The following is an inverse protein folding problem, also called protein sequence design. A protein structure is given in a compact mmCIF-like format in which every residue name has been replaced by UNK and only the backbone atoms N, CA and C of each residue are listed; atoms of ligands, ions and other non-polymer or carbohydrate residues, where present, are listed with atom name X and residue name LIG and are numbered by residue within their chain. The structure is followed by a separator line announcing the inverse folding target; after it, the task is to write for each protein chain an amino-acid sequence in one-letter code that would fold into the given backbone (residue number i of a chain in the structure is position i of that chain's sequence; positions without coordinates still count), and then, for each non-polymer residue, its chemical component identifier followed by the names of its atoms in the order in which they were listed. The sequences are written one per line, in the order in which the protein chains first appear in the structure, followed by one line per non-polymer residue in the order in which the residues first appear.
data_IF_187522382337
#
_entry.id   IF_187522382337
#
_cell.length_a   1.000
_cell.length_b   1.000
_cell.length_c   1.000
_cell.angle_alpha   90.00
_cell.angle_beta   90.00
_cell.angle_gamma   90.00
#
_symmetry.space_group_name_H-M   'P 1'
#
loop_
_entity.id
_entity.type
_entity.pdbx_description
1 polymer ?
#
# COMPACT_ATOMS: atom_id res chain seq x y z
N UNK A 1 0.21 8.01 12.21
CA UNK A 1 1.03 8.25 12.84
C UNK A 1 0.43 9.35 14.16
N UNK A 2 -0.16 10.15 13.75
CA UNK A 2 -0.59 11.27 14.74
C UNK A 2 -1.41 10.62 16.18
N UNK A 3 -2.22 9.22 15.34
CA UNK A 3 -2.72 8.37 15.97
C UNK A 3 -2.30 8.23 17.45
N UNK A 4 -0.81 7.96 17.64
CA UNK A 4 0.18 7.47 18.62
C UNK A 4 -0.14 8.58 19.64
N UNK A 5 0.10 9.92 19.57
CA UNK A 5 -0.19 10.72 20.65
C UNK A 5 -1.40 11.12 21.30
N UNK A 6 -2.37 10.37 20.37
CA UNK A 6 -4.11 11.06 20.74
C UNK A 6 -3.92 9.37 21.48
N UNK A 7 -3.85 8.32 20.95
CA UNK A 7 -4.58 7.62 22.04
C UNK A 7 -3.25 6.41 22.52
N UNK A 8 -2.99 6.91 23.99
CA UNK A 8 -1.68 6.57 24.63
C UNK A 8 -2.44 5.48 25.16
N UNK A 9 -3.17 4.45 25.09
CA UNK A 9 -3.45 3.37 25.88
C UNK A 9 -3.52 2.35 24.58
N UNK A 10 -3.60 2.28 23.14
CA UNK A 10 -3.21 1.68 21.58
C UNK A 10 -1.87 1.01 21.79
N UNK A 11 -1.77 0.20 21.73
CA UNK A 11 -0.40 -0.70 21.16
C UNK A 11 -0.77 -0.72 19.87
N UNK A 12 0.56 0.13 19.29
CA UNK A 12 1.02 0.17 17.81
C UNK A 12 1.88 -1.12 17.32
N UNK A 13 1.70 -1.74 15.92
CA UNK A 13 2.43 -2.47 15.66
C UNK A 13 2.58 -2.33 14.50
N UNK A 14 4.42 -2.19 14.06
CA UNK A 14 4.49 -1.91 12.41
C UNK A 14 5.41 -3.46 12.27
N UNK A 15 4.89 -3.88 11.23
CA UNK A 15 5.48 -4.79 10.35
C UNK A 15 6.96 -4.17 9.40
N UNK A 16 8.10 -4.26 9.81
CA UNK A 16 9.01 -4.05 8.93
C UNK A 16 10.16 -4.91 8.24
N UNK A 17 10.34 -4.70 7.10
CA UNK A 17 11.52 -5.45 6.23
C UNK A 17 12.95 -5.15 6.80
N UNK A 18 12.94 -4.39 7.55
CA UNK A 18 14.64 -3.64 8.05
C UNK A 18 15.03 -3.97 8.94
N UNK A 19 15.29 -5.83 8.91
CA UNK A 19 15.78 -6.87 9.68
C UNK A 19 17.18 -6.48 10.65
N UNK A 20 18.24 -5.66 9.60
CA UNK A 20 19.07 -4.80 9.78
C UNK A 20 19.17 -3.71 10.82
N UNK A 21 18.11 -3.45 11.04
CA UNK A 21 17.59 -2.06 12.03
C UNK A 21 17.23 -2.42 13.11
N UNK A 22 17.82 -1.98 14.16
CA UNK A 22 17.03 -2.02 15.80
C UNK A 22 15.83 -0.43 15.57
N UNK A 23 15.06 -0.68 16.39
CA UNK A 23 13.90 0.04 17.07
C UNK A 23 14.32 1.61 16.97
N UNK A 24 15.60 2.12 17.74
CA UNK A 24 15.90 3.00 17.78
C UNK A 24 16.45 3.97 16.97
N UNK A 25 16.94 3.07 15.94
CA UNK A 25 17.64 3.96 14.74
C UNK A 25 16.30 4.31 14.10
N UNK A 26 15.28 3.39 13.63
CA UNK A 26 14.23 3.17 12.62
C UNK A 26 13.50 5.04 13.31
N UNK A 27 13.35 4.70 14.96
CA UNK A 27 12.77 6.01 15.41
C UNK A 27 13.86 7.23 15.36
N UNK A 28 14.76 7.16 15.33
CA UNK A 28 16.08 8.15 14.82
C UNK A 28 15.58 8.61 13.94
N UNK A 29 15.76 7.80 12.71
CA UNK A 29 15.56 8.27 11.27
C UNK A 29 14.30 8.82 10.89
N UNK A 30 13.24 8.58 12.03
CA UNK A 30 11.58 8.99 11.93
C UNK A 30 11.75 10.70 12.02
N UNK A 31 12.47 10.53 13.50
CA UNK A 31 12.84 12.29 13.86
C UNK A 31 13.99 12.89 13.02
N UNK A 32 14.68 12.33 12.50
CA UNK A 32 15.43 13.22 11.57
C UNK A 32 15.03 13.74 10.06
N UNK A 33 14.64 12.71 9.54
CA UNK A 33 13.64 12.77 8.62
C UNK A 33 12.14 13.17 8.25
N UNK A 34 11.23 13.62 9.46
CA UNK A 34 10.13 13.97 9.47
C UNK A 34 9.71 14.71 10.68
N UNK A 35 10.54 15.09 11.59
CA UNK A 35 10.49 15.73 13.23
C UNK A 35 9.56 15.13 13.50
N UNK A 36 9.36 14.05 13.44
CA UNK A 36 8.46 13.12 14.62
C UNK A 36 9.15 12.20 15.77
N UNK A 37 9.01 12.53 16.85
CA UNK A 37 9.30 12.12 17.62
C UNK A 37 8.03 11.14 18.50
N UNK A 38 8.24 9.88 19.01
CA UNK A 38 7.73 8.70 19.24
C UNK A 38 7.41 8.13 20.38
N UNK A 39 6.40 8.04 21.19
CA UNK A 39 7.00 7.14 22.35
C UNK A 39 7.50 5.70 22.43
N UNK A 40 8.61 5.46 22.23
CA UNK A 40 8.72 3.75 22.60
C UNK A 40 7.85 3.09 22.74
N UNK A 41 7.25 3.21 23.95
CA UNK A 41 6.65 2.34 24.97
C UNK A 41 5.25 1.41 24.59
N UNK A 42 4.79 2.50 23.40
CA UNK A 42 3.66 2.21 22.72
C UNK A 42 3.97 1.49 21.09
N UNK A 43 4.78 1.38 20.68
CA UNK A 43 5.26 0.58 19.63
C UNK A 43 6.12 -0.34 19.32
N UNK A 44 5.79 -1.26 18.93
CA UNK A 44 6.54 -2.68 18.31
C UNK A 44 6.29 -2.90 17.40
N UNK A 45 8.08 -3.12 16.81
CA UNK A 45 8.02 -3.75 15.49
C UNK A 45 8.11 -5.39 15.34
N UNK A 46 7.50 -5.56 14.12
CA UNK A 46 7.55 -7.03 13.53
C UNK A 46 8.55 -7.09 12.58
N UNK A 47 9.71 -7.90 12.83
CA UNK A 47 10.32 -7.70 11.74
C UNK A 47 10.11 -9.06 10.93
N UNK A 48 9.97 -8.58 9.08
CA UNK A 48 9.50 -9.48 8.26
C UNK A 48 11.05 -9.98 7.55
N UNK A 49 10.91 -10.78 7.11
CA UNK A 49 12.10 -11.88 6.74
C UNK A 49 12.04 -11.90 5.11
N UNK A 50 10.43 -12.58 4.78
CA UNK A 50 10.25 -12.73 3.46
C UNK A 50 10.12 -11.32 2.19
N UNK A 51 10.56 -10.09 3.31
CA UNK A 51 10.29 -8.61 2.39
C UNK A 51 10.90 -8.77 1.03
N UNK A 52 11.99 -9.38 0.51
CA UNK A 52 12.84 -9.46 -0.37
C UNK A 52 11.83 -9.83 -1.63
N UNK A 53 10.72 -10.80 -1.55
CA UNK A 53 9.84 -11.53 -2.41
C UNK A 53 9.22 -11.11 -2.98
N UNK A 54 8.79 -9.46 -2.45
CA UNK A 54 7.73 -8.65 -2.71
C UNK A 54 8.53 -7.73 -3.79
N UNK A 55 9.95 -7.44 -4.29
CA UNK A 55 10.62 -6.40 -4.56
C UNK A 55 10.23 -6.74 -6.63
N UNK A 56 10.32 -6.26 -7.38
CA UNK A 56 9.91 -6.10 -8.50
C UNK A 56 11.04 -6.76 -9.40
N UNK A 57 12.30 -6.12 -9.26
CA UNK A 57 13.15 -6.81 -9.62
C UNK A 57 13.53 -8.46 -9.75
N UNK A 58 12.69 -9.46 -8.90
CA UNK A 58 13.02 -10.51 -9.38
C UNK A 58 11.56 -10.88 -10.12
N UNK A 59 10.94 -10.89 -11.10
CA UNK A 59 9.79 -10.64 -11.81
C UNK A 59 10.02 -10.18 -13.03
N UNK A 60 10.78 -10.48 -14.08
CA UNK A 60 10.68 -9.35 -15.20
C UNK A 60 9.79 -9.62 -15.84
N UNK A 61 8.95 -10.91 -15.77
CA UNK A 61 7.40 -11.20 -16.70
C UNK A 61 6.17 -11.25 -15.05
N UNK A 62 5.40 -10.74 -16.00
CA UNK A 62 3.90 -11.05 -15.22
C UNK A 62 4.44 -10.82 -13.51
N UNK A 63 5.01 -9.49 -13.35
CA UNK A 63 5.15 -8.83 -12.33
C UNK A 63 3.98 -8.16 -11.18
N UNK A 64 2.63 -7.80 -11.81
CA UNK A 64 1.79 -7.88 -10.81
C UNK A 64 1.27 -9.42 -10.18
N UNK A 65 0.96 -9.99 -11.33
CA UNK A 65 0.64 -11.46 -10.30
C UNK A 65 1.41 -11.75 -9.12
N UNK A 66 2.84 -11.68 -9.67
CA UNK A 66 3.86 -12.21 -8.73
C UNK A 66 4.09 -11.61 -8.05
N UNK A 67 4.11 -10.24 -7.81
CA UNK A 67 4.27 -9.46 -6.43
C UNK A 67 3.07 -9.95 -5.36
N UNK A 68 1.68 -9.82 -6.13
CA UNK A 68 0.82 -9.95 -5.33
C UNK A 68 0.72 -11.29 -4.39
N UNK A 69 1.34 -12.09 -5.09
CA UNK A 69 1.20 -13.68 -4.75
C UNK A 69 2.58 -13.50 -3.48
N UNK A 70 3.57 -13.04 -3.43
CA UNK A 70 4.54 -12.60 -2.69
C UNK A 70 4.36 -11.71 -1.44
N UNK A 71 3.27 -10.90 -1.62
CA UNK A 71 2.47 -9.77 -0.86
C UNK A 71 1.62 -10.79 -0.17
N UNK A 72 1.08 -12.28 -1.03
CA UNK A 72 0.42 -12.39 0.23
C UNK A 72 0.80 -13.59 1.23
N UNK A 73 1.92 -14.11 0.75
CA UNK A 73 3.29 -15.26 1.22
C UNK A 73 3.72 -13.96 2.31
N UNK A 74 4.04 -13.24 2.05
CA UNK A 74 4.77 -11.80 3.11
C UNK A 74 3.95 -11.79 4.48
N UNK A 75 2.50 -11.31 4.04
CA UNK A 75 1.11 -11.48 4.66
C UNK A 75 0.87 -12.38 5.62
N UNK A 76 1.16 -13.98 4.90
CA UNK A 76 0.90 -14.64 6.18
C UNK A 76 2.08 -15.20 7.10
N UNK A 77 3.44 -14.43 6.43
CA UNK A 77 4.14 -14.67 7.82
C UNK A 77 4.17 -13.62 8.91
N UNK A 78 3.53 -12.29 8.23
CA UNK A 78 3.00 -11.26 9.31
C UNK A 78 2.11 -11.85 10.07
N UNK A 79 0.83 -12.14 9.89
CA UNK A 79 -0.15 -12.81 10.87
C UNK A 79 -0.04 -13.72 11.49
N UNK A 80 1.38 -14.87 10.80
CA UNK A 80 1.86 -15.90 11.86
C UNK A 80 2.50 -15.50 13.39
N UNK A 81 3.63 -14.02 12.88
CA UNK A 81 4.49 -13.25 13.98
C UNK A 81 3.28 -12.48 14.89
N UNK A 82 2.12 -11.75 14.42
CA UNK A 82 1.01 -10.90 14.67
C UNK A 82 0.13 -10.96 14.58
N UNK A 83 -1.18 -11.63 15.29
CA UNK A 83 -2.60 -10.78 14.85
C UNK A 83 -2.90 -10.14 15.30
N UNK A 84 -3.61 -8.51 15.24
CA UNK A 84 -3.87 -7.35 15.35
C UNK A 84 -5.11 -7.64 15.71
N UNK A 85 -5.79 -6.55 16.45
CA UNK A 85 -7.40 -5.93 16.46
C UNK A 85 -7.75 -5.22 15.18
N UNK A 86 -6.80 -4.44 14.80
CA UNK A 86 -6.68 -3.63 13.60
C UNK A 86 -5.72 -3.85 12.46
N UNK A 87 -6.10 -4.32 11.70
CA UNK A 87 -5.20 -4.54 10.55
C UNK A 87 -5.19 -2.95 9.49
N UNK A 88 -4.12 -2.32 8.74
CA UNK A 88 -3.95 -1.36 8.43
C UNK A 88 -2.83 -1.87 7.33
N UNK A 89 -3.31 -2.00 5.85
CA UNK A 89 -2.76 -2.03 4.60
C UNK A 89 -2.11 -0.86 4.16
N UNK A 90 -1.03 -0.39 4.71
CA UNK A 90 0.17 0.87 3.96
C UNK A 90 1.11 0.87 3.09
N UNK A 91 1.06 -0.56 2.42
CA UNK A 91 2.32 -0.75 1.66
C UNK A 91 1.64 -0.72 0.04
N UNK A 92 0.36 -1.58 0.27
CA UNK A 92 -0.50 -1.36 -1.22
C UNK A 92 -0.80 -3.12 -1.64
N UNK A 93 -0.38 -3.83 -0.27
CA UNK A 93 -0.25 -5.45 -0.75
C UNK A 93 -1.76 -5.96 -0.29
N UNK A 94 -2.96 -5.13 -1.24
CA UNK A 94 -4.49 -5.41 -1.07
C UNK A 94 -4.96 -6.36 -0.64
N UNK A 95 -4.32 -8.11 -1.26
CA UNK A 95 -4.81 -9.24 -1.08
C UNK A 95 -4.53 -9.69 0.90
N UNK A 96 -3.36 -8.86 1.44
CA UNK A 96 -3.22 -9.01 2.78
C UNK A 96 -4.93 -8.59 3.88
N UNK A 97 -5.74 -7.73 3.37
CA UNK A 97 -6.96 -7.42 3.58
C UNK A 97 -7.74 -8.66 3.71
N UNK A 98 -8.21 -9.32 2.76
CA UNK A 98 -8.68 -10.27 2.81
C UNK A 98 -8.18 -11.51 3.53
N UNK A 99 -6.74 -11.35 3.56
CA UNK A 99 -6.31 -12.84 4.52
C UNK A 99 -6.22 -12.23 6.17
N UNK A 100 -6.27 -11.17 6.58
CA UNK A 100 -6.17 -10.69 7.70
C UNK A 100 -7.80 -10.46 8.27
N UNK A 101 -8.88 -10.64 7.43
CA UNK A 101 -10.10 -10.44 8.07
C UNK A 101 -11.09 -11.94 8.16
N UNK A 102 -10.72 -12.26 6.39
CA UNK A 102 -11.10 -14.04 6.56
C UNK A 102 -10.15 -14.90 7.09
N UNK A 103 -9.30 -15.38 6.31
CA UNK A 103 -8.12 -16.81 6.31
C UNK A 103 -8.18 -17.19 7.62
N UNK A 104 -8.01 -15.68 8.61
CA UNK A 104 -8.16 -16.15 10.37
C UNK A 104 -9.01 -16.84 10.85
N UNK A 105 -9.84 -16.33 10.30
CA UNK A 105 -11.58 -16.86 10.80
C UNK A 105 -11.47 -18.29 10.18
N UNK A 106 -11.03 -18.93 9.07
CA UNK A 106 -11.15 -20.09 8.60
C UNK A 106 -9.85 -20.69 9.51
N UNK A 107 -8.63 -20.76 10.31
CA UNK A 107 -7.75 -21.12 10.66
C UNK A 107 -8.34 -21.22 12.43
N UNK A 108 -9.63 -21.05 13.02
CA UNK A 108 -9.93 -20.81 14.18
C UNK A 108 -9.90 -19.65 15.15
N UNK A 109 -8.94 -18.65 14.12
CA UNK A 109 -8.78 -17.36 15.01
C UNK A 109 -9.53 -15.82 14.75
N UNK A 110 -9.70 -15.14 15.69
CA UNK A 110 -10.46 -14.49 15.37
C UNK A 110 -9.98 -13.08 14.83
N UNK A 111 -10.35 -13.06 13.30
CA UNK A 111 -10.11 -11.94 12.17
C UNK A 111 -10.40 -10.54 12.84
N UNK A 112 -8.66 -9.92 12.16
CA UNK A 112 -8.98 -8.39 12.32
C UNK A 112 -10.03 -7.57 11.49
N UNK A 113 -10.49 -6.11 12.08
CA UNK A 113 -11.09 -5.62 11.74
C UNK A 113 -9.92 -4.76 10.71
N UNK A 114 -9.97 -4.53 9.03
CA UNK A 114 -9.31 -4.09 7.88
C UNK A 114 -9.16 -2.80 7.69
N UNK A 115 -8.05 -2.25 7.32
CA UNK A 115 -7.64 -0.99 6.53
C UNK A 115 -7.17 -1.10 5.68
N UNK A 116 -6.93 0.45 4.69
CA UNK A 116 -5.94 0.39 3.49
C UNK A 116 -5.68 1.94 3.81
N UNK A 117 -4.52 2.19 3.27
CA UNK A 117 -4.16 3.25 3.23
C UNK A 117 -3.54 3.54 1.46
N UNK A 118 -4.06 4.23 0.64
CA UNK A 118 -3.25 3.78 -1.11
C UNK A 118 -2.94 4.81 -1.06
N UNK A 119 -1.56 5.31 -1.07
CA UNK A 119 -0.81 5.91 -2.02
C UNK A 119 -0.93 5.94 -3.45
N UNK A 120 -0.55 4.64 -4.34
CA UNK A 120 -0.69 5.15 -5.55
C UNK A 120 -1.42 3.27 -5.68
N UNK A 121 -2.56 2.88 -6.17
CA UNK A 121 -3.07 1.98 -6.57
C UNK A 121 -2.23 1.10 -7.52
N UNK A 122 -2.27 -0.59 -6.87
CA UNK A 122 -1.46 -1.68 -7.77
C UNK A 122 -1.85 -1.81 -9.70
N UNK A 123 -3.40 -1.75 -9.76
CA UNK A 123 -3.66 -1.28 -11.47
C UNK A 123 -4.39 -0.21 -11.02
N UNK A 124 -4.10 1.05 -12.12
CA UNK A 124 -4.88 1.62 -12.32
C UNK A 124 -6.09 1.37 -13.89
N UNK A 125 -6.65 2.44 -13.93
CA UNK A 125 -7.60 2.36 -15.23
C UNK A 125 -6.86 3.20 -16.24
N UNK A 126 -5.73 3.79 -15.67
CA UNK A 126 -5.14 4.31 -17.18
C UNK A 126 -4.22 3.44 -17.46
N UNK A 127 -3.73 2.49 -17.02
CA UNK A 127 -2.70 1.47 -17.36
C UNK A 127 -3.82 0.29 -17.96
N UNK A 128 -4.47 0.13 -17.93
CA UNK A 128 -5.60 -0.55 -18.24
C UNK A 128 -6.54 0.48 -19.93
N UNK A 129 -6.36 1.60 -19.98
CA UNK A 129 -6.48 2.41 -21.21
C UNK A 129 -5.66 2.15 -21.66
N UNK A 130 -4.04 2.33 -21.36
CA UNK A 130 -3.06 2.85 -22.42
C UNK A 130 -3.18 1.49 -23.17
N UNK A 131 -2.88 -0.01 -22.61
CA UNK A 131 -3.08 -1.38 -23.22
C UNK A 131 -4.17 -1.53 -24.37
N UNK A 132 -5.37 -0.91 -24.04
CA UNK A 132 -6.23 -0.98 -24.85
C UNK A 132 -6.22 -0.03 -26.05
N UNK A 133 -5.51 1.34 -25.91
CA UNK A 133 -5.26 2.25 -26.91
C UNK A 133 -3.93 2.01 -28.13
N UNK A 134 -3.19 0.34 -27.49
CA UNK A 134 -1.70 0.70 -27.58
C UNK A 134 -1.28 1.51 -27.93
N UNK A 135 -0.85 2.18 -26.62
CA UNK A 135 0.07 3.43 -26.80
C UNK A 135 1.17 2.85 -26.21
N UNK A 136 2.09 3.12 -26.01
CA UNK A 136 3.45 2.64 -25.93
C UNK A 136 3.86 3.64 -24.41
N UNK A 137 4.33 2.19 -23.73
CA UNK A 137 4.46 3.30 -21.51
C UNK A 137 5.64 2.41 -21.06
N UNK A 138 6.08 2.70 -20.50
CA UNK A 138 7.19 1.94 -19.62
C UNK A 138 6.50 0.43 -19.13
N UNK A 139 5.20 0.40 -19.04
CA UNK A 139 4.30 -0.74 -18.82
C UNK A 139 4.26 -1.53 -19.65
N UNK A 140 4.08 -1.11 -21.09
CA UNK A 140 3.73 -1.74 -22.33
C UNK A 140 4.76 -1.37 -23.70
N UNK A 141 5.57 -2.41 -23.72
CA UNK A 141 6.94 -2.86 -24.37
C UNK A 141 6.27 -2.68 -26.08
N UNK A 142 7.16 -2.10 -26.84
CA UNK A 142 6.48 -2.21 -28.71
C UNK A 142 6.38 -3.28 -29.16
N UNK A 143 7.34 -4.18 -28.72
CA UNK A 143 6.39 -5.64 -29.25
C UNK A 143 5.28 -6.02 -28.64
N UNK A 144 4.16 -5.97 -27.71
CA UNK A 144 2.97 -5.84 -27.29
C UNK A 144 1.97 -4.85 -28.18
N UNK A 145 2.31 -3.83 -28.64
CA UNK A 145 1.51 -2.52 -28.99
C UNK A 145 1.46 -3.01 -30.55
N UNK A 146 2.72 -3.46 -31.34
CA UNK A 146 2.66 -4.04 -32.41
C UNK A 146 1.83 -5.06 -32.64
N UNK A 147 1.69 -6.29 -31.55
CA UNK A 147 1.17 -7.34 -31.77
C UNK A 147 -0.02 -7.59 -31.33
N UNK A 148 -1.49 -7.52 -31.66
CA UNK A 148 -2.95 -7.64 -31.70
C UNK A 148 -2.76 -8.72 -30.39
N UNK A 149 -2.52 -9.82 -30.87
CA UNK A 149 -3.07 -11.00 -29.56
C UNK A 149 -2.04 -10.49 -28.44
N UNK A 150 -1.02 -10.34 -28.53
CA UNK A 150 0.05 -9.84 -27.23
C UNK A 150 -0.75 -9.14 -26.40
N UNK A 151 -1.61 -7.73 -27.35
CA UNK A 151 -2.34 -6.67 -26.65
C UNK A 151 -3.22 -7.12 -26.14
N UNK A 152 -4.08 -7.56 -26.56
CA UNK A 152 -5.32 -8.63 -26.37
C UNK A 152 -5.39 -9.65 -25.19
N UNK A 153 -3.89 -10.23 -24.89
CA UNK A 153 -3.77 -11.09 -23.73
C UNK A 153 -3.58 -10.29 -22.83
N UNK A 154 -2.99 -9.21 -23.03
CA UNK A 154 -2.35 -8.37 -21.84
C UNK A 154 -3.67 -7.60 -21.14
N UNK A 155 -4.67 -7.51 -22.12
CA UNK A 155 -5.70 -6.83 -21.70
C UNK A 155 -6.75 -7.67 -20.92
N UNK A 156 -6.54 -9.06 -21.39
CA UNK A 156 -7.45 -9.92 -20.33
C UNK A 156 -6.70 -9.92 -18.94
N UNK A 157 -5.35 -10.19 -19.38
CA UNK A 157 -4.52 -10.77 -18.37
C UNK A 157 -5.00 -9.01 -16.76
N UNK A 158 -5.11 -7.55 -17.46
CA UNK A 158 -5.29 -6.73 -16.44
C UNK A 158 -6.82 -6.44 -16.23
N UNK A 159 -7.56 -7.33 -17.09
CA UNK A 159 -9.28 -6.84 -16.69
C UNK A 159 -9.28 -8.26 -15.49
N UNK A 160 -8.68 -9.32 -15.95
CA UNK A 160 -8.65 -10.52 -14.78
C UNK A 160 -8.10 -10.17 -13.08
N UNK A 161 -6.81 -9.42 -13.20
CA UNK A 161 -6.09 -9.05 -11.79
C UNK A 161 -7.13 -7.87 -11.60
N UNK A 162 -7.29 -7.13 -12.64
CA UNK A 162 -8.29 -5.72 -12.24
C UNK A 162 -9.74 -6.36 -11.14
N UNK A 163 -10.59 -7.43 -11.52
CA UNK A 163 -11.28 -7.61 -10.84
C UNK A 163 -11.16 -8.53 -9.69
N UNK A 164 -10.52 -9.52 -9.18
CA UNK A 164 -9.27 -9.93 -8.51
C UNK A 164 -9.11 -8.80 -6.99
N UNK A 165 -8.12 -8.17 -7.71
CA UNK A 165 -8.00 -6.70 -7.27
C UNK A 165 -8.61 -5.74 -6.64
N UNK A 166 -9.96 -5.53 -6.92
CA UNK A 166 -11.41 -5.02 -6.07
C UNK A 166 -11.75 -5.93 -5.76
N UNK A 167 -11.49 -7.63 -5.51
CA UNK A 167 -12.58 -8.55 -4.77
C UNK A 167 -11.75 -7.90 -3.59
N UNK A 168 -10.45 -8.21 -3.45
CA UNK A 168 -9.88 -7.68 -2.11
C UNK A 168 -10.28 -6.63 -1.44
N UNK A 169 -9.70 -5.64 -2.42
CA UNK A 169 -10.25 -3.85 -1.46
C UNK A 169 -11.57 -4.20 -0.83
N UNK A 170 -12.77 -4.78 -1.01
CA UNK A 170 -13.88 -4.51 -0.94
C UNK A 170 -13.55 -5.65 0.70
N UNK A 171 -12.31 -6.11 1.24
CA UNK A 171 -12.16 -6.68 1.96
C UNK A 171 -11.95 -5.40 3.30
N UNK A 172 -11.49 -4.01 2.60
CA UNK A 172 -11.69 -3.17 3.75
C UNK A 172 -12.72 -2.31 4.06
N UNK A 173 -12.90 -2.14 5.56
CA UNK A 173 -14.05 -1.33 6.44
C UNK A 173 -13.75 -0.11 6.23
N UNK A 174 -12.29 0.87 6.21
CA UNK A 174 -12.10 1.90 5.77
C UNK A 174 -10.70 1.76 4.75
N UNK A 175 -11.25 2.56 3.48
CA UNK A 175 -10.35 2.90 2.68
C UNK A 175 -9.91 4.34 2.68
N UNK A 176 -8.70 4.57 3.09
CA UNK A 176 -8.63 6.15 2.68
C UNK A 176 -6.86 6.42 1.73
N UNK A 177 -7.10 6.89 0.83
CA UNK A 177 -6.49 7.36 -0.22
C UNK A 177 -5.61 8.74 -0.39
N UNK A 178 -4.41 9.42 -0.42
CA UNK A 178 -3.46 9.98 -0.65
C UNK A 178 -3.83 11.47 -1.32
N UNK A 179 -5.36 11.60 -2.18
CA UNK A 179 -5.50 12.42 -3.30
C UNK A 179 -6.14 11.78 -4.34
N UNK A 180 -7.11 12.78 -4.99
CA UNK A 180 -8.64 12.73 -5.87
C UNK A 180 -7.76 11.90 -6.85
N UNK A 181 -6.68 12.23 -7.57
CA UNK A 181 -6.55 10.68 -8.79
C UNK A 181 -6.71 9.19 -7.63
N UNK A 182 -6.00 8.78 -7.01
CA UNK A 182 -5.47 7.90 -6.38
C UNK A 182 -7.38 7.68 -5.96
N UNK A 183 -8.24 8.10 -5.45
CA UNK A 183 -9.60 8.20 -5.35
C UNK A 183 -10.10 7.51 -6.35
N UNK A 184 -10.23 8.52 -7.42
CA UNK A 184 -11.03 7.75 -8.35
C UNK A 184 -10.74 6.57 -9.12
N UNK A 185 -9.76 5.84 -9.24
CA UNK A 185 -9.11 5.13 -9.51
C UNK A 185 -9.80 3.69 -8.65
N UNK A 186 -9.48 4.04 -7.28
CA UNK A 186 -9.41 3.10 -6.32
C UNK A 186 -11.41 2.95 -5.89
N UNK A 187 -11.78 3.87 -6.09
CA UNK A 187 -14.01 3.93 -5.80
C UNK A 187 -14.17 3.06 -7.32
N UNK A 188 -13.69 3.31 -8.47
CA UNK A 188 -13.82 2.80 -9.89
C UNK A 188 -13.38 1.11 -9.49
N UNK A 189 -12.24 1.06 -9.55
CA UNK A 189 -11.42 -0.77 -9.66
C UNK A 189 -12.35 -1.38 -8.14
N UNK A 190 -12.42 -0.78 -7.04
CA UNK A 190 -12.47 -1.45 -5.43
C UNK A 190 -13.95 -1.76 -5.53
N UNK A 191 -14.91 -0.55 -6.34
CA UNK A 191 -16.31 -0.35 -6.25
C UNK A 191 -16.72 0.11 -4.54
N UNK A 192 -15.60 0.81 -4.18
CA UNK A 192 -15.94 1.63 -2.78
C UNK A 192 -15.72 3.26 -2.94
N UNK A 193 -17.28 3.46 -3.06
CA UNK A 193 -17.64 4.98 -3.63
C UNK A 193 -17.08 5.79 -2.11
N UNK A 194 -17.17 5.66 -1.27
CA UNK A 194 -16.51 6.18 0.15
C UNK A 194 -15.30 6.47 0.77
N UNK A 195 -14.16 5.77 -0.24
CA UNK A 195 -13.43 6.61 -0.20
C UNK A 195 -12.85 7.84 0.46
N UNK A 196 -12.16 8.04 1.73
CA UNK A 196 -11.61 8.69 2.27
C UNK A 196 -10.47 9.45 1.87
N UNK A 197 -10.30 10.97 1.22
CA UNK A 197 -8.83 11.67 0.87
C UNK A 197 -8.27 11.90 2.22
N UNK A 198 -6.91 11.62 2.65
CA UNK A 198 -6.24 11.75 3.85
C UNK A 198 -4.64 12.08 3.04
N UNK A 199 -4.54 13.46 3.02
CA UNK A 199 -3.02 13.99 2.61
C UNK A 199 -2.22 13.36 3.69
N UNK A 200 -1.03 12.61 3.05
CA UNK A 200 0.22 12.07 3.66
C UNK A 200 0.48 13.99 4.55
N UNK A 201 0.73 13.46 6.04
CA UNK A 201 0.82 14.50 6.74
C UNK A 201 2.53 15.70 6.38
N UNK A 202 2.49 16.26 5.79
CA UNK A 202 3.49 17.40 5.43
C UNK A 202 3.93 18.18 6.74
N UNK A 203 5.03 18.80 7.29
CA UNK A 203 5.55 19.85 8.13
C UNK A 203 5.60 21.09 7.22
N UNK A 204 4.96 22.11 7.35
CA UNK A 204 5.40 22.87 6.55
C UNK A 204 5.23 23.70 7.32
N UNK A 205 5.77 23.69 8.99
CA UNK A 205 6.19 24.97 10.20
C UNK A 205 7.54 25.69 9.62
N UNK A 206 8.48 24.99 9.54
CA UNK A 206 9.18 25.58 8.79
C UNK A 206 9.00 26.18 7.86
N UNK A 207 8.56 25.72 6.73
CA UNK A 207 8.84 26.86 5.66
C UNK A 207 7.89 28.21 5.67
N UNK A 208 6.57 27.75 6.77
CA UNK A 208 5.72 28.88 7.20
C UNK A 208 6.90 29.72 7.89
N UNK A 209 8.06 29.62 8.57
CA UNK A 209 8.67 30.55 9.42
C UNK A 209 9.91 31.28 8.60
N UNK A 210 9.67 30.92 7.00
CA UNK A 210 10.53 31.41 5.97
C UNK A 210 9.96 32.75 6.06
N UNK A 211 10.88 34.00 6.62
CA UNK A 211 9.94 35.47 5.71
C UNK A 211 10.49 35.85 4.68
N UNK A 212 8.88 35.63 3.49
CA UNK A 212 9.05 36.17 2.24
C UNK A 212 9.89 37.39 2.10
N UNK A 213 11.18 36.84 1.44
CA UNK A 213 11.95 38.33 1.02
C UNK A 213 11.44 38.21 -0.36
N UNK A 214 9.80 38.60 -0.79
CA UNK A 214 9.45 39.12 -1.90
C UNK A 214 10.22 40.13 -2.14
N UNK A 215 10.91 39.82 -3.50
CA UNK A 215 12.00 40.91 -4.65
C UNK A 215 10.58 42.27 -4.51
N UNK A 216 10.87 43.19 -4.20
CA UNK A 216 10.05 44.13 -4.38
C UNK A 216 10.84 44.43 -5.66
N UNK A 217 9.99 44.19 -7.03
CA UNK A 217 10.39 45.21 -8.59
C UNK A 217 10.14 46.51 -8.62
#
# INVERSE_FOLDING_TARGET
MFLIFRWPHLQFVIYSGDINATKEQILLKAKQRFGITVDPKNLHFVFLRLRRLVEADLYPHFTLIAQTMAGFVLGFEALLKFNPEIFIDSMGYSFTLPLFRFVVSVLWIAGSRVAAYVHYPTLSHDMIDLVSRRERSYNNADIIVQNNLLSHAKLLYYRIFAFFYGLAGQAAEVVMVNGSWTAGHIRRIWRCEDAKIVFPPCDVSAFLALHQMAETR
#
